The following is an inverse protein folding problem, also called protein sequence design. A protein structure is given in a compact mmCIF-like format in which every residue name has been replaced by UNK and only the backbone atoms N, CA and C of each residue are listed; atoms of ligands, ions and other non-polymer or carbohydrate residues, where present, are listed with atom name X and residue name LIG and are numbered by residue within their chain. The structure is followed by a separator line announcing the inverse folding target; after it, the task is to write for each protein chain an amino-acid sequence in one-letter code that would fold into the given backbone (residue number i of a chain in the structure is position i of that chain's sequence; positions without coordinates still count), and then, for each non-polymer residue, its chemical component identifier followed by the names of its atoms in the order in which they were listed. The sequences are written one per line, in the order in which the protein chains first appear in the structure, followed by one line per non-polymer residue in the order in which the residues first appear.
data_IF_442065679476
#
_entry.id   IF_442065679476
#
_cell.length_a   1.000
_cell.length_b   1.000
_cell.length_c   1.000
_cell.angle_alpha   90.00
_cell.angle_beta   90.00
_cell.angle_gamma   90.00
#
_symmetry.space_group_name_H-M   'P 1'
#
loop_
_entity.id
_entity.type
_entity.pdbx_description
1 polymer ?
#
# COMPACT_ATOMS: atom_id res chain seq x y z
N UNK A 1 9.11 -4.11 -0.38
CA UNK A 1 9.26 -4.67 0.62
C UNK A 1 10.02 -3.16 1.40
N UNK A 2 11.09 -2.74 0.97
CA UNK A 2 12.16 -1.60 1.32
C UNK A 2 10.82 -0.63 1.99
N UNK A 3 9.77 -0.15 1.13
CA UNK A 3 8.87 0.58 1.99
C UNK A 3 8.63 0.14 3.33
N UNK A 4 7.64 -0.50 3.50
CA UNK A 4 7.09 -1.05 4.21
C UNK A 4 7.75 -0.73 6.00
N UNK A 5 9.43 -1.24 5.74
CA UNK A 5 10.19 -1.45 6.30
C UNK A 5 10.40 -0.02 6.93
N UNK A 6 11.08 0.33 6.39
CA UNK A 6 11.07 2.16 6.43
C UNK A 6 9.85 2.78 6.83
N UNK A 7 8.78 2.44 6.39
CA UNK A 7 7.08 3.29 7.33
C UNK A 7 7.15 2.51 8.82
N UNK A 8 7.04 1.22 8.82
CA UNK A 8 7.49 0.50 9.94
C UNK A 8 8.36 1.21 11.12
N UNK A 9 9.88 1.46 10.89
CA UNK A 9 10.85 2.19 11.56
C UNK A 9 10.39 3.61 11.67
N UNK A 10 10.20 4.39 10.65
CA UNK A 10 9.51 5.94 10.81
C UNK A 10 8.70 5.97 11.71
N UNK A 11 7.54 5.25 11.84
CA UNK A 11 6.52 5.55 12.52
C UNK A 11 6.72 4.81 14.42
N UNK A 12 7.59 3.98 14.41
CA UNK A 12 7.73 3.64 15.64
C UNK A 12 8.49 4.38 16.18
N UNK A 13 9.70 4.80 15.45
CA UNK A 13 10.66 5.83 16.22
C UNK A 13 9.24 7.57 15.83
N UNK A 14 8.62 7.99 15.50
CA UNK A 14 7.84 9.44 15.89
C UNK A 14 6.96 9.24 16.99
N UNK A 15 6.16 7.63 16.81
CA UNK A 15 5.64 7.28 18.27
C UNK A 15 6.39 7.38 19.46
N UNK A 16 7.41 6.84 19.55
CA UNK A 16 7.89 6.77 20.77
C UNK A 16 9.25 8.09 21.21
N UNK A 17 9.19 9.40 20.32
CA UNK A 17 9.89 10.41 20.48
C UNK A 17 8.87 11.44 20.64
N UNK A 18 7.40 10.97 20.12
CA UNK A 18 6.24 11.78 20.81
C UNK A 18 5.88 11.26 22.26
N UNK A 19 5.77 9.99 22.81
CA UNK A 19 5.51 9.77 24.33
C UNK A 19 6.79 10.33 24.68
N UNK A 20 7.89 10.31 24.34
CA UNK A 20 9.13 10.90 25.53
C UNK A 20 9.00 12.41 25.19
N UNK A 21 8.46 13.26 24.35
CA UNK A 21 8.14 15.01 24.69
C UNK A 21 6.91 14.76 25.32
N UNK A 22 5.76 14.17 25.31
CA UNK A 22 4.87 13.94 26.28
C UNK A 22 5.48 14.41 27.54
N UNK A 23 6.18 12.98 27.59
CA UNK A 23 6.58 13.09 29.07
C UNK A 23 7.28 14.01 30.31
N UNK A 24 7.76 15.21 28.88
CA UNK A 24 8.35 16.02 29.38
C UNK A 24 7.42 17.59 29.32
N UNK A 25 6.52 17.63 28.60
CA UNK A 25 5.10 18.13 28.81
C UNK A 25 4.50 18.36 30.19
N UNK A 26 4.14 17.01 30.34
CA UNK A 26 3.27 16.95 32.26
C UNK A 26 4.25 17.76 33.08
N UNK A 27 5.58 17.53 33.14
CA UNK A 27 6.09 18.16 34.34
C UNK A 27 5.90 20.04 34.47
N UNK A 28 5.66 20.64 33.36
CA UNK A 28 5.05 21.83 32.91
C UNK A 28 3.83 21.82 32.68
N UNK A 29 2.44 22.71 33.60
CA UNK A 29 1.39 22.95 33.19
C UNK A 29 1.48 24.19 31.91
N UNK A 30 2.34 24.96 31.93
CA UNK A 30 2.03 25.89 30.46
C UNK A 30 2.52 25.23 29.20
N UNK A 31 2.48 24.18 29.05
CA UNK A 31 2.93 22.92 27.55
C UNK A 31 1.14 22.55 27.05
N UNK A 32 0.25 23.09 27.40
CA UNK A 32 -0.74 22.37 27.14
C UNK A 32 -0.80 22.33 25.45
N UNK A 33 -0.39 22.97 24.46
CA UNK A 33 -0.18 23.03 23.17
C UNK A 33 0.33 21.62 22.63
N UNK A 34 1.74 21.36 23.29
CA UNK A 34 2.94 20.62 23.02
C UNK A 34 1.70 19.07 23.36
N UNK A 35 1.40 18.92 24.34
CA UNK A 35 0.46 17.43 24.85
C UNK A 35 -0.36 17.46 23.91
N UNK A 36 -1.02 18.38 23.19
CA UNK A 36 -2.04 17.59 22.08
C UNK A 36 -1.08 17.16 20.68
N UNK A 37 0.09 17.93 20.46
CA UNK A 37 0.63 17.87 19.29
C UNK A 37 0.86 16.46 19.93
N UNK A 38 1.65 16.18 20.50
CA UNK A 38 2.68 15.22 20.79
C UNK A 38 1.72 13.62 20.67
N UNK A 39 0.50 13.62 21.84
CA UNK A 39 -1.00 13.13 21.44
C UNK A 39 -1.27 12.23 20.03
N UNK A 40 -1.42 13.58 19.37
CA UNK A 40 -1.57 12.87 17.81
C UNK A 40 -0.51 12.50 16.86
N UNK A 41 0.80 13.45 17.53
CA UNK A 41 1.65 12.26 16.87
C UNK A 41 2.21 10.43 16.94
N UNK A 42 1.50 10.82 18.95
CA UNK A 42 1.43 9.28 18.93
C UNK A 42 0.13 8.34 18.09
N UNK A 43 -0.97 8.95 18.30
CA UNK A 43 -2.02 8.25 17.23
C UNK A 43 -1.37 8.27 15.54
N UNK A 44 -0.76 8.99 15.47
CA UNK A 44 -0.74 9.02 13.80
C UNK A 44 0.70 7.82 13.50
N UNK A 45 1.29 7.57 14.50
CA UNK A 45 2.62 6.92 14.54
C UNK A 45 1.56 5.30 14.46
N UNK A 46 0.98 5.48 15.74
CA UNK A 46 0.50 4.06 16.11
C UNK A 46 -0.47 3.52 14.87
N UNK A 47 -1.61 4.54 14.15
CA UNK A 47 -2.21 3.77 13.13
C UNK A 47 -1.79 3.84 12.11
N UNK A 48 -0.42 3.96 11.67
CA UNK A 48 0.11 3.77 10.67
C UNK A 48 0.98 2.41 11.07
N UNK A 49 1.16 2.32 11.86
CA UNK A 49 1.88 0.71 12.47
C UNK A 49 1.12 -0.40 12.11
N UNK A 50 -0.29 -0.17 12.85
CA UNK A 50 -1.61 -0.72 12.66
C UNK A 50 -1.95 -1.20 11.34
N UNK A 51 -2.09 0.17 10.53
CA UNK A 51 -2.33 -0.32 8.84
C UNK A 51 -1.23 -0.80 8.54
N UNK A 52 -0.12 -1.13 7.88
CA UNK A 52 0.95 -1.90 8.22
C UNK A 52 0.77 -2.98 8.09
N UNK A 53 1.11 -2.96 9.32
CA UNK A 53 0.93 -4.84 9.90
C UNK A 53 -0.07 -5.33 9.33
N UNK A 54 -1.47 -4.71 9.29
CA UNK A 54 -2.69 -5.14 8.67
C UNK A 54 -2.89 -5.34 7.07
N UNK A 55 -1.90 -4.97 6.20
CA UNK A 55 -1.76 -4.70 4.81
C UNK A 55 -0.95 -6.29 4.45
N UNK A 56 0.29 -6.27 5.21
CA UNK A 56 1.32 -7.24 5.51
C UNK A 56 0.62 -8.78 6.37
N UNK A 57 -0.48 -8.86 6.64
CA UNK A 57 -1.29 -9.84 7.35
C UNK A 57 -2.18 -10.44 6.30
N UNK A 58 -2.93 -9.41 5.45
CA UNK A 58 -3.64 -9.37 4.37
C UNK A 58 -3.00 -9.91 3.04
N UNK A 59 -1.97 -9.66 3.09
CA UNK A 59 -0.74 -10.12 1.86
C UNK A 59 -0.19 -11.42 2.04
N UNK A 60 0.02 -11.80 3.24
CA UNK A 60 0.48 -13.29 3.42
C UNK A 60 -0.65 -14.34 3.48
N UNK A 61 -1.86 -13.72 3.94
CA UNK A 61 -3.08 -14.77 4.31
C UNK A 61 -4.05 -15.35 3.42
N UNK A 62 -3.63 -14.18 2.08
CA UNK A 62 -4.24 -14.14 0.87
C UNK A 62 -3.63 -14.10 -0.27
N UNK A 63 -3.69 -15.28 -1.16
CA UNK A 63 -3.49 -15.49 -2.88
C UNK A 63 -3.94 -14.74 -3.10
N UNK A 64 -3.85 -13.84 -3.97
CA UNK A 64 -4.25 -13.15 -5.04
C UNK A 64 -5.47 -11.95 -4.56
N UNK A 65 -4.59 -11.11 -3.15
CA UNK A 65 -5.52 -10.42 -2.22
C UNK A 65 -5.50 -8.69 -2.53
N UNK A 66 -6.20 -8.07 -1.95
CA UNK A 66 -6.91 -6.60 -2.31
C UNK A 66 -5.90 -5.76 -3.18
N UNK A 67 -4.37 -5.72 -2.50
CA UNK A 67 -3.56 -4.86 -3.62
C UNK A 67 -3.50 -5.02 -5.01
N UNK A 68 -4.01 -6.00 -5.80
CA UNK A 68 -3.97 -5.73 -7.03
C UNK A 68 -5.20 -4.24 -7.24
N UNK A 69 -5.92 -3.91 -6.80
CA UNK A 69 -6.72 -3.00 -6.78
C UNK A 69 -5.94 -1.70 -6.32
N UNK A 70 -5.63 -0.75 -7.62
CA UNK A 70 -4.91 0.28 -7.40
C UNK A 70 -5.60 1.87 -6.63
N UNK A 71 -7.17 1.39 -6.79
CA UNK A 71 -7.40 2.29 -6.24
C UNK A 71 -7.45 2.85 -4.61
N UNK A 72 -7.76 1.21 -4.04
CA UNK A 72 -7.26 1.04 -2.45
C UNK A 72 -5.81 1.57 -2.15
N UNK A 73 -4.86 1.10 -2.53
CA UNK A 73 -3.61 1.42 -2.38
C UNK A 73 -3.28 3.08 -2.12
N UNK A 74 -4.24 3.86 -3.17
CA UNK A 74 -4.10 5.07 -3.57
C UNK A 74 -4.68 5.83 -2.32
N UNK A 75 -5.64 5.42 -2.00
CA UNK A 75 -6.85 5.81 -0.88
C UNK A 75 -5.76 5.78 0.37
N UNK A 76 -5.49 4.69 0.62
CA UNK A 76 -4.51 4.38 1.92
C UNK A 76 -3.15 5.42 1.98
N UNK A 77 -2.51 5.23 1.02
CA UNK A 77 -1.22 5.99 0.67
C UNK A 77 -1.70 7.14 1.30
N UNK A 78 -2.68 8.11 0.38
CA UNK A 78 -3.06 9.46 0.42
C UNK A 78 -3.77 9.74 1.84
N UNK A 79 -4.28 9.20 2.41
CA UNK A 79 -5.10 8.84 3.60
C UNK A 79 -3.33 9.00 4.37
N UNK A 80 -2.65 8.41 4.74
CA UNK A 80 -0.97 8.31 5.48
C UNK A 80 0.00 9.62 5.41
N UNK A 81 -0.07 9.73 3.88
CA UNK A 81 0.64 11.05 3.87
C UNK A 81 -0.39 12.07 4.06
N UNK A 82 -1.27 12.22 4.02
CA UNK A 82 -2.26 13.71 4.54
C UNK A 82 -2.07 13.67 5.91
N UNK A 83 -2.19 12.64 6.47
CA UNK A 83 -1.91 12.65 8.31
C UNK A 83 -0.66 13.33 8.37
N UNK A 84 0.72 12.29 8.21
CA UNK A 84 2.00 12.68 8.22
C UNK A 84 3.15 14.32 7.71
N UNK A 85 2.05 14.16 7.15
CA UNK A 85 2.32 16.06 6.20
C UNK A 85 1.93 17.09 7.07
N UNK A 86 0.52 16.88 8.06
CA UNK A 86 -0.12 17.21 9.10
C UNK A 86 0.62 17.26 10.69
N UNK A 87 1.27 16.46 10.43
CA UNK A 87 1.98 16.31 11.85
C UNK A 87 3.09 17.05 11.52
N UNK A 88 4.32 16.83 10.38
CA UNK A 88 5.25 17.08 10.30
C UNK A 88 5.48 18.37 10.34
N UNK A 89 4.32 19.23 10.14
CA UNK A 89 3.55 20.96 9.79
C UNK A 89 3.42 21.31 11.11
N UNK A 90 2.86 21.02 11.23
CA UNK A 90 2.55 21.30 12.99
C UNK A 90 3.64 20.53 14.26
N UNK A 91 4.58 20.17 13.99
CA UNK A 91 5.79 20.07 14.50
C UNK A 91 6.78 21.08 14.15
N UNK A 92 6.84 21.52 13.18
CA UNK A 92 7.83 22.09 12.70
C UNK A 92 7.38 23.79 13.44
N UNK A 93 5.79 23.82 13.25
CA UNK A 93 5.40 25.35 13.29
C UNK A 93 5.57 25.22 14.87
N UNK A 94 4.89 24.28 15.73
CA UNK A 94 4.73 24.74 16.92
C UNK A 94 6.10 24.28 18.23
N UNK A 95 6.81 23.23 17.76
CA UNK A 95 7.47 22.42 18.83
C UNK A 95 8.55 23.07 19.05
N UNK A 96 9.83 23.56 18.29
CA UNK A 96 10.73 24.46 18.09
C UNK A 96 10.84 25.79 18.68
N UNK A 97 9.96 26.46 18.92
CA UNK A 97 9.29 28.02 19.49
C UNK A 97 8.92 27.50 21.30
N UNK A 98 8.54 26.38 21.34
CA UNK A 98 8.25 25.69 22.63
C UNK A 98 8.97 24.90 23.65
N UNK A 99 10.06 24.14 22.93
CA UNK A 99 10.09 23.10 23.83
C UNK A 99 12.19 23.76 23.77
N UNK A 100 12.26 24.38 22.25
CA UNK A 100 13.89 25.48 22.38
C UNK A 100 14.02 26.31 22.74
N UNK A 101 12.93 27.42 22.61
CA UNK A 101 13.09 28.77 23.30
C UNK A 101 13.00 28.74 24.83
N UNK A 102 12.20 28.18 25.60
CA UNK A 102 11.97 28.27 26.85
C UNK A 102 13.08 27.59 27.76
N UNK A 103 14.18 26.85 26.88
CA UNK A 103 15.45 26.57 27.37
C UNK A 103 16.26 27.95 27.52
N UNK A 104 15.96 28.46 26.88
CA UNK A 104 17.17 29.84 27.04
C UNK A 104 16.76 31.01 27.79
N UNK A 105 15.60 30.63 28.27
CA UNK A 105 15.09 31.82 29.23
C UNK A 105 15.33 31.28 30.92
N UNK A 106 15.64 30.52 30.69
CA UNK A 106 15.48 29.60 32.39
C UNK A 106 14.46 29.72 33.05
N UNK A 107 13.16 29.98 32.60
CA UNK A 107 11.74 29.81 33.40
C UNK A 107 11.32 28.65 33.81
N UNK A 108 11.81 27.95 32.76
CA UNK A 108 11.46 26.30 33.14
C UNK A 108 12.45 25.31 32.96
N UNK A 109 13.11 24.35 34.35
CA UNK A 109 14.32 23.61 33.96
C UNK A 109 13.88 22.55 32.79
N UNK A 110 13.53 22.40 31.83
CA UNK A 110 13.28 21.86 30.76
C UNK A 110 14.25 21.03 30.61
N UNK A 111 15.13 19.57 30.81
CA UNK A 111 16.16 18.67 30.60
C UNK A 111 16.21 19.43 28.78
N UNK A 112 17.81 19.37 28.74
CA UNK A 112 18.00 19.63 27.14
C UNK A 112 18.04 18.54 26.30
N UNK A 113 17.60 17.32 26.77
CA UNK A 113 17.13 16.09 25.66
C UNK A 113 15.52 16.53 25.27
N UNK A 114 15.03 17.80 25.40
CA UNK A 114 13.93 17.89 24.91
C UNK A 114 13.69 18.12 23.60
N UNK A 115 15.03 18.95 23.55
CA UNK A 115 14.95 20.14 22.29
C UNK A 115 15.47 19.18 21.30
N UNK A 116 16.44 18.12 21.74
CA UNK A 116 17.11 17.02 20.73
C UNK A 116 15.73 15.94 20.30
N UNK A 117 15.04 15.92 21.06
CA UNK A 117 13.89 14.55 21.08
C UNK A 117 13.16 15.48 19.59
N UNK A 118 12.78 16.69 19.90
CA UNK A 118 12.31 17.39 19.39
C UNK A 118 12.30 17.53 17.50
N UNK A 119 14.00 17.81 17.72
CA UNK A 119 14.14 18.04 16.10
C UNK A 119 14.79 16.27 15.63
N UNK A 120 14.43 15.43 16.23
CA UNK A 120 14.48 13.91 15.49
C UNK A 120 13.23 13.86 15.40
N UNK A 121 11.95 14.19 16.43
CA UNK A 121 10.60 13.66 15.74
C UNK A 121 10.32 14.35 14.30
N UNK A 122 10.96 15.94 14.57
CA UNK A 122 10.78 16.70 13.32
C UNK A 122 10.98 16.57 12.04
N UNK A 123 12.54 16.00 12.43
CA UNK A 123 13.39 15.36 11.28
C UNK A 123 12.59 13.85 10.62
N UNK A 124 12.29 13.00 11.22
CA UNK A 124 11.77 11.79 11.10
C UNK A 124 10.31 11.65 10.30
N UNK A 125 9.26 12.63 11.26
CA UNK A 125 8.32 13.38 10.71
C UNK A 125 8.30 13.44 9.07
N UNK A 126 9.12 14.34 8.86
CA UNK A 126 9.58 15.14 7.03
C UNK A 126 9.53 13.75 6.09
N UNK A 127 10.76 12.67 6.60
CA UNK A 127 11.22 12.06 6.12
C UNK A 127 10.70 10.63 6.12
N UNK A 128 9.63 10.57 6.97
CA UNK A 128 8.41 9.62 6.31
C UNK A 128 7.20 10.22 5.56
N UNK A 129 6.72 11.21 5.96
CA UNK A 129 6.04 12.33 4.28
C UNK A 129 7.03 11.98 3.27
N UNK A 130 8.20 12.27 3.05
CA UNK A 130 8.87 12.18 1.56
C UNK A 130 8.63 10.56 1.20
N UNK A 131 8.81 9.81 2.21
CA UNK A 131 8.45 8.14 1.60
C UNK A 131 7.57 8.21 0.91
N UNK A 132 6.35 8.51 1.92
CA UNK A 132 4.67 8.28 1.72
C UNK A 132 4.26 9.27 0.46
N UNK A 133 5.17 10.37 0.20
CA UNK A 133 4.63 10.96 -1.14
C UNK A 133 5.43 10.36 -2.27
N UNK A 134 6.83 9.26 -2.36
CA UNK A 134 7.12 8.89 -3.29
C UNK A 134 6.79 8.09 -3.62
N UNK A 135 6.09 7.36 -2.66
CA UNK A 135 5.32 5.84 -3.49
C UNK A 135 3.85 6.21 -3.50
N UNK A 136 3.26 7.10 -2.96
CA UNK A 136 1.36 7.76 -3.29
C UNK A 136 2.11 8.07 -5.28
N UNK A 137 3.32 9.27 -5.52
CA UNK A 137 3.62 9.21 -6.72
C UNK A 137 3.59 8.63 -7.77
N UNK A 138 4.68 7.18 -6.98
CA UNK A 138 5.00 6.19 -7.80
C UNK A 138 3.63 5.34 -8.28
N UNK A 139 2.63 5.53 -7.39
CA UNK A 139 1.48 5.05 -7.64
C UNK A 139 0.57 5.61 -9.11
N UNK A 140 0.39 6.48 -8.16
CA UNK A 140 0.00 7.37 -9.15
C UNK A 140 0.47 7.95 -10.58
N UNK A 141 1.39 8.31 -10.78
CA UNK A 141 2.05 7.98 -12.34
C UNK A 141 1.91 6.47 -12.79
N UNK A 142 2.38 5.82 -12.36
CA UNK A 142 1.99 4.37 -13.03
C UNK A 142 0.36 4.12 -12.97
N UNK A 143 -0.16 4.53 -12.83
CA UNK A 143 -1.59 4.24 -13.53
C UNK A 143 -2.29 5.00 -14.45
N UNK A 144 -1.55 6.60 -14.12
CA UNK A 144 -2.24 7.95 -14.57
C UNK A 144 -1.25 7.14 -16.40
N UNK A 145 -0.43 6.48 -16.25
CA UNK A 145 0.70 6.58 -17.68
C UNK A 145 -0.32 5.09 -18.15
N UNK A 146 -1.10 3.92 -17.44
CA UNK A 146 -1.56 2.79 -17.92
C UNK A 146 -3.42 3.20 -17.98
N UNK A 147 -3.74 4.23 -17.71
CA UNK A 147 -4.94 4.28 -18.12
C UNK A 147 -5.56 4.83 -19.17
N UNK A 148 -4.09 5.49 -20.02
CA UNK A 148 -4.09 6.21 -21.45
C UNK A 148 -3.72 5.31 -22.15
N UNK A 149 -3.64 3.76 -21.86
CA UNK A 149 -3.08 2.46 -23.19
C UNK A 149 -4.98 1.54 -23.21
N UNK A 150 -5.36 1.79 -21.96
CA UNK A 150 -6.27 0.47 -22.09
C UNK A 150 -7.46 0.83 -21.31
N UNK A 151 -8.67 1.53 -21.11
CA UNK A 151 -9.77 1.69 -20.18
C UNK A 151 -10.18 0.10 -19.82
N UNK A 152 -9.60 -0.66 -20.01
CA UNK A 152 -10.39 -2.14 -19.83
C UNK A 152 -9.60 -2.68 -18.31
N UNK A 153 -7.95 -1.73 -17.85
CA UNK A 153 -7.76 -1.75 -16.86
C UNK A 153 -8.39 -1.46 -15.46
N UNK A 154 -9.54 -0.71 -15.57
CA UNK A 154 -10.54 -0.46 -14.40
C UNK A 154 -11.40 -1.36 -14.00
N UNK A 155 -12.30 -2.22 -15.10
CA UNK A 155 -12.59 -2.91 -15.43
C UNK A 155 -12.38 -4.44 -15.16
N UNK A 156 -11.15 -5.04 -15.39
CA UNK A 156 -10.38 -6.45 -15.01
C UNK A 156 -10.03 -6.31 -13.62
N UNK A 157 -10.77 -5.97 -12.39
CA UNK A 157 -10.60 -7.07 -11.69
C UNK A 157 -11.56 -7.63 -11.69
N UNK A 158 -10.36 -9.23 -11.52
CA UNK A 158 -11.28 -10.55 -11.42
C UNK A 158 -11.88 -10.95 -12.68
N UNK A 159 -11.31 -11.49 -13.20
CA UNK A 159 -11.98 -13.17 -13.28
C UNK A 159 -10.53 -14.41 -14.10
N UNK A 160 -9.83 -13.53 -14.90
CA UNK A 160 -8.77 -14.03 -15.77
C UNK A 160 -7.40 -14.14 -16.23
N UNK A 161 -6.68 -14.11 -15.20
CA UNK A 161 -5.24 -15.00 -15.33
C UNK A 161 -5.51 -16.06 -15.84
N UNK A 162 -5.79 -16.81 -17.19
CA UNK A 162 -5.59 -17.97 -17.80
C UNK A 162 -4.08 -17.82 -17.64
N UNK A 163 -3.55 -19.20 -16.81
CA UNK A 163 -2.26 -19.72 -17.16
C UNK A 163 -1.71 -19.64 -18.37
N UNK A 164 -0.53 -19.14 -18.53
CA UNK A 164 0.03 -19.11 -20.14
C UNK A 164 0.01 -20.48 -20.77
N UNK A 165 -0.28 -21.61 -20.73
CA UNK A 165 0.07 -22.76 -21.32
C UNK A 165 -1.25 -23.38 -21.68
N UNK A 166 -2.17 -22.65 -22.20
CA UNK A 166 -3.33 -22.75 -22.97
C UNK A 166 -3.21 -21.91 -24.70
N UNK A 167 -2.60 -21.01 -24.93
CA UNK A 167 -2.14 -20.20 -26.21
C UNK A 167 -1.27 -21.28 -27.05
N UNK A 168 -1.19 -22.02 -26.93
CA UNK A 168 -0.19 -22.92 -27.65
C UNK A 168 -1.42 -23.87 -28.42
N UNK A 169 -2.56 -23.79 -28.37
CA UNK A 169 -3.81 -24.90 -29.38
C UNK A 169 -5.14 -24.12 -29.92
N UNK A 170 -4.91 -22.77 -30.13
CA UNK A 170 -5.86 -22.03 -30.24
C UNK A 170 -5.61 -20.88 -31.62
N UNK A 171 -4.82 -20.62 -32.27
CA UNK A 171 -4.67 -20.40 -33.52
C UNK A 171 -3.67 -21.56 -34.93
N UNK A 172 -4.49 -23.01 -34.85
CA UNK A 172 -4.44 -23.29 -36.54
C UNK A 172 -5.44 -23.15 -37.72
N UNK A 173 -5.01 -22.27 -38.03
CA UNK A 173 -6.11 -21.31 -39.37
C UNK A 173 -5.95 -22.62 -40.46
N UNK A 174 -6.66 -23.43 -40.76
CA UNK A 174 -6.21 -24.74 -41.46
C UNK A 174 -6.12 -23.94 -43.00
N UNK A 175 -6.26 -22.63 -43.41
CA UNK A 175 -5.80 -22.26 -44.56
C UNK A 175 -4.25 -21.77 -44.64
N UNK A 176 -3.16 -21.67 -43.87
CA UNK A 176 -2.02 -21.69 -43.64
C UNK A 176 -0.95 -22.76 -43.31
N UNK A 177 -1.56 -24.08 -43.81
CA UNK A 177 -0.63 -25.17 -43.12
C UNK A 177 0.40 -25.21 -44.30
N UNK A 178 0.53 -24.68 -45.17
CA UNK A 178 1.33 -24.82 -46.16
C UNK A 178 2.88 -24.32 -46.12
N UNK A 179 2.90 -23.94 -44.84
CA UNK A 179 4.40 -23.27 -45.10
C UNK A 179 5.61 -23.16 -43.68
N UNK A 180 4.55 -24.01 -42.38
CA UNK A 180 5.33 -24.17 -41.21
C UNK A 180 5.41 -25.59 -40.81
N UNK A 181 6.64 -26.35 -40.66
CA UNK A 181 6.93 -27.68 -40.21
C UNK A 181 6.78 -28.38 -38.63
N UNK A 182 6.06 -26.89 -37.98
CA UNK A 182 6.29 -27.02 -36.30
C UNK A 182 4.90 -27.72 -35.84
N UNK A 183 3.82 -27.89 -36.51
CA UNK A 183 2.57 -28.37 -36.26
C UNK A 183 2.76 -30.04 -36.36
N UNK A 184 3.36 -30.79 -36.31
CA UNK A 184 2.85 -32.07 -35.51
C UNK A 184 2.06 -32.82 -34.49
N UNK A 185 0.71 -32.87 -34.76
CA UNK A 185 -0.27 -33.27 -34.24
C UNK A 185 -0.07 -34.78 -34.05
N UNK A 186 0.38 -35.05 -32.51
CA UNK A 186 0.63 -36.73 -31.93
C UNK A 186 -0.89 -37.47 -31.91
N UNK A 187 -0.80 -37.98 -33.09
CA UNK A 187 -2.30 -38.73 -33.22
C UNK A 187 -2.37 -39.95 -32.40
N UNK A 188 -1.64 -40.59 -31.70
CA UNK A 188 -1.48 -41.56 -31.20
C UNK A 188 -2.55 -41.62 -29.64
N UNK A 189 -3.05 -39.99 -29.40
CA UNK A 189 -3.58 -40.42 -27.96
C UNK A 189 -5.26 -39.43 -28.47
N UNK A 190 -5.64 -40.07 -29.57
CA UNK A 190 -7.51 -39.85 -29.91
C UNK A 190 -8.63 -41.05 -28.91
N UNK A 191 -9.01 -40.71 -27.71
CA UNK A 191 -9.70 -41.52 -27.70
C UNK A 191 -10.60 -41.80 -28.22
N UNK A 192 -10.61 -43.40 -28.63
CA UNK A 192 -11.44 -43.78 -29.70
C UNK A 192 -13.77 -43.07 -29.22
N UNK A 193 -14.09 -42.40 -30.34
CA UNK A 193 -15.38 -42.27 -29.77
C UNK A 193 -16.41 -42.78 -30.03
N UNK A 194 -17.24 -43.07 -28.69
CA UNK A 194 -17.99 -44.61 -28.80
C UNK A 194 -18.98 -44.25 -30.36
N UNK A 195 -19.04 -45.22 -30.44
CA UNK A 195 -19.92 -46.03 -31.96
C UNK A 195 -21.92 -45.02 -30.73
N UNK A 196 -22.20 -44.53 -32.22
CA UNK A 196 -23.84 -44.43 -32.40
C UNK A 196 -24.50 -45.71 -31.90
N UNK A 197 -25.35 -44.95 -31.27
CA UNK A 197 -27.14 -45.60 -31.40
C UNK A 197 -28.35 -44.80 -31.58
N UNK A 198 -28.75 -44.98 -32.69
CA UNK A 198 -30.13 -44.02 -33.21
C UNK A 198 -31.32 -44.78 -32.84
N UNK A 199 -31.79 -44.71 -31.38
CA UNK A 199 -32.69 -45.16 -31.02
C UNK A 199 -33.56 -44.56 -30.46
N UNK A 200 -34.30 -43.37 -30.12
CA UNK A 200 -35.43 -42.95 -29.62
C UNK A 200 -36.01 -41.11 -30.83
N UNK A 201 -36.56 -42.23 -31.95
CA UNK A 201 -37.36 -41.48 -32.68
C UNK A 201 -38.90 -42.37 -32.15
N UNK A 202 -39.46 -41.99 -31.38
CA UNK A 202 -40.86 -42.53 -31.25
C UNK A 202 -41.33 -42.50 -30.09
N UNK A 203 -42.46 -41.24 -30.07
CA UNK A 203 -43.36 -40.98 -28.61
C UNK A 203 -43.51 -39.86 -28.56
N UNK A 204 -44.39 -38.90 -28.38
CA UNK A 204 -46.04 -38.72 -28.39
C UNK A 204 -46.12 -37.86 -28.66
N UNK A 205 -47.40 -38.26 -29.82
CA UNK A 205 -48.69 -36.94 -30.26
C UNK A 205 -49.37 -37.05 -28.80
N UNK A 206 -50.18 -35.84 -28.27
CA UNK A 206 -50.98 -35.27 -28.53
C UNK A 206 -51.75 -33.49 -27.99
#
# INVERSE_FOLDING_TARGET
MLFFALSIVCSAVIASFSVWNLGYAQTSKSLRQVIEVDSFGIFVGGFVLVGVFTMIFIEVGRKNAFTSRVWFDCIWSGLFFSLNISLASIVTALLPSQMCSVLNTGAHNLPSGACWSTKGLQAFTWLHAIVLFAYFLTIFLTVFIYSGRDNRLWDIASTTFLPTTAIAAADCDPHLLLLSPACSIDSSNLPLSPHHSPSDQLMLRI
#
